data_IF_370577728876
#
_entry.id   IF_370577728876
#
_cell.length_a   1.000
_cell.length_b   1.000
_cell.length_c   1.000
_cell.angle_alpha   90.00
_cell.angle_beta   90.00
_cell.angle_gamma   90.00
#
_symmetry.space_group_name_H-M   'P 1'
#
loop_
_entity.id
_entity.type
_entity.pdbx_description
1 polymer ?
#
# COMPACT_ATOMS: atom_id res chain seq x y z
N UNK A 1 -39.50 20.83 -29.95
CA UNK A 1 -39.46 20.22 -28.42
C UNK A 1 -38.28 19.03 -28.41
N UNK A 2 -38.35 17.64 -29.84
CA UNK A 2 -37.28 16.84 -29.85
C UNK A 2 -35.47 17.51 -30.36
N UNK A 3 -35.47 18.88 -30.98
CA UNK A 3 -34.39 19.56 -31.07
C UNK A 3 -33.26 20.20 -29.46
N UNK A 4 -34.38 20.64 -28.42
CA UNK A 4 -34.26 20.89 -27.53
C UNK A 4 -33.91 19.71 -26.64
N UNK A 5 -34.65 18.35 -26.88
CA UNK A 5 -34.45 17.42 -25.83
C UNK A 5 -32.76 16.65 -26.00
N UNK A 6 -32.36 16.91 -27.35
CA UNK A 6 -31.11 16.06 -28.16
C UNK A 6 -29.94 16.96 -27.42
N UNK A 7 -29.93 18.62 -27.07
CA UNK A 7 -29.37 19.50 -26.83
C UNK A 7 -29.23 18.79 -24.86
N UNK A 8 -30.35 19.23 -24.66
CA UNK A 8 -30.13 18.31 -22.99
C UNK A 8 -29.33 17.28 -22.69
N UNK A 9 -29.92 16.35 -23.44
CA UNK A 9 -28.96 14.91 -23.46
C UNK A 9 -27.46 14.78 -23.50
N UNK A 10 -27.55 15.85 -24.82
CA UNK A 10 -26.06 16.13 -24.81
C UNK A 10 -24.88 16.36 -23.45
N UNK A 11 -25.77 17.74 -23.16
CA UNK A 11 -25.19 18.47 -21.95
C UNK A 11 -25.07 17.42 -20.62
N UNK A 12 -26.12 16.60 -20.92
CA UNK A 12 -25.84 15.58 -19.25
C UNK A 12 -24.47 14.68 -19.84
N UNK A 13 -24.48 14.04 -20.99
CA UNK A 13 -23.58 13.01 -21.12
C UNK A 13 -22.21 13.47 -20.89
N UNK A 14 -22.09 15.02 -21.27
CA UNK A 14 -20.67 16.14 -21.18
C UNK A 14 -20.26 15.99 -19.46
N UNK A 15 -21.97 16.39 -19.03
CA UNK A 15 -21.09 16.70 -17.28
C UNK A 15 -20.75 15.04 -16.56
N UNK A 16 -21.93 14.00 -17.38
CA UNK A 16 -21.00 12.65 -16.59
C UNK A 16 -19.76 12.09 -17.28
N UNK A 17 -18.95 12.28 -18.02
CA UNK A 17 -17.78 12.20 -18.13
C UNK A 17 -16.80 13.46 -18.01
N UNK A 18 -17.39 14.30 -16.94
CA UNK A 18 -16.25 15.23 -16.12
C UNK A 18 -16.23 14.37 -14.86
N UNK A 19 -16.81 13.71 -14.11
CA UNK A 19 -16.71 12.77 -13.15
C UNK A 19 -16.57 11.48 -12.89
N UNK A 20 -15.10 11.67 -13.73
CA UNK A 20 -13.81 10.83 -13.83
C UNK A 20 -13.15 11.95 -11.99
N UNK A 21 -13.54 11.53 -11.07
CA UNK A 21 -12.97 12.01 -9.62
C UNK A 21 -11.24 11.56 -10.03
N UNK A 22 -10.23 12.51 -9.87
CA UNK A 22 -9.05 12.60 -9.22
C UNK A 22 -9.30 11.43 -7.96
N UNK A 23 -8.97 9.99 -8.36
CA UNK A 23 -8.36 9.33 -7.20
C UNK A 23 -6.99 9.89 -6.01
N UNK A 24 -7.92 9.88 -5.36
CA UNK A 24 -7.06 10.34 -4.02
C UNK A 24 -5.72 9.66 -3.90
N UNK A 25 -4.39 9.80 -4.35
CA UNK A 25 -3.34 8.87 -3.96
C UNK A 25 -3.03 8.86 -3.01
N UNK A 26 -3.31 7.72 -2.08
CA UNK A 26 -2.65 7.56 -0.43
C UNK A 26 -0.92 6.79 -0.56
N UNK A 27 -0.65 7.73 0.58
CA UNK A 27 1.04 7.41 0.12
C UNK A 27 1.25 6.21 1.41
N UNK A 28 1.56 5.08 0.95
CA UNK A 28 1.99 3.95 2.08
C UNK A 28 3.63 4.12 2.50
N UNK A 29 4.26 4.10 3.86
CA UNK A 29 5.43 3.86 4.05
C UNK A 29 5.53 2.47 4.50
N UNK A 30 6.40 1.68 3.65
CA UNK A 30 6.54 0.00 3.54
C UNK A 30 8.32 -0.03 4.19
N UNK A 31 8.63 -0.70 5.17
CA UNK A 31 9.70 -0.55 5.60
C UNK A 31 9.78 -2.00 5.14
N UNK A 32 11.08 -2.60 4.74
CA UNK A 32 11.77 -4.04 4.50
C UNK A 32 12.75 -4.56 5.21
N UNK A 33 12.86 -5.60 5.63
CA UNK A 33 14.41 -6.07 6.06
C UNK A 33 15.73 -5.85 5.45
N UNK A 34 15.81 -6.20 4.24
CA UNK A 34 16.83 -6.02 3.45
C UNK A 34 16.00 -5.91 2.10
N UNK A 35 17.01 -5.64 0.66
CA UNK A 35 17.06 -5.47 -0.24
C UNK A 35 16.80 -7.10 -1.05
N UNK A 36 15.97 -8.16 -1.44
CA UNK A 36 15.90 -9.29 -1.53
C UNK A 36 15.21 -9.89 -2.67
N UNK A 37 15.70 -10.74 -3.32
CA UNK A 37 15.20 -11.52 -4.73
C UNK A 37 13.75 -12.37 -4.05
N UNK A 38 13.95 -12.49 -2.39
CA UNK A 38 12.43 -13.35 -2.67
C UNK A 38 11.28 -12.33 -2.24
N UNK A 39 11.79 -10.80 -2.60
CA UNK A 39 10.43 -9.76 -2.27
C UNK A 39 10.38 -9.30 -3.88
N UNK A 40 10.76 -10.41 -5.34
CA UNK A 40 10.69 -9.50 -6.04
C UNK A 40 9.27 -9.17 -6.94
N UNK A 41 8.12 -10.23 -6.04
CA UNK A 41 6.64 -9.72 -6.47
C UNK A 41 6.52 -8.39 -6.08
N UNK A 42 7.01 -7.74 -4.57
CA UNK A 42 6.78 -6.38 -4.43
C UNK A 42 7.88 -5.28 -5.53
N UNK A 43 9.02 -6.13 -6.11
CA UNK A 43 9.30 -4.81 -6.73
C UNK A 43 8.81 -5.02 -8.21
N UNK A 44 8.24 -5.74 -8.38
CA UNK A 44 7.70 -6.40 -9.83
C UNK A 44 6.26 -4.98 -9.59
N UNK A 45 5.78 -5.12 -8.83
CA UNK A 45 4.14 -4.64 -8.69
C UNK A 45 4.99 -2.97 -8.32
N UNK A 46 6.01 -2.50 -7.84
CA UNK A 46 6.32 -0.97 -7.95
C UNK A 46 6.54 -1.14 -9.39
N UNK A 47 7.51 -1.63 -10.01
CA UNK A 47 7.94 -1.09 -11.65
C UNK A 47 7.02 -1.17 -12.64
N UNK A 48 5.82 -1.98 -12.00
CA UNK A 48 5.00 -2.24 -13.28
C UNK A 48 3.85 -0.82 -12.70
N UNK A 49 3.88 -0.41 -11.67
CA UNK A 49 2.79 0.18 -11.39
C UNK A 49 1.57 0.09 -10.57
N UNK A 50 1.37 -1.69 -10.56
CA UNK A 50 0.15 -2.07 -9.92
C UNK A 50 -0.49 -1.19 -8.57
N UNK A 51 0.02 -0.75 -7.69
CA UNK A 51 0.48 0.20 -6.68
C UNK A 51 -0.50 1.52 -7.26
N UNK A 52 0.10 1.81 -8.33
CA UNK A 52 -0.24 2.96 -9.05
C UNK A 52 -1.69 2.91 -9.40
N UNK A 53 -2.08 1.56 -9.92
CA UNK A 53 -3.97 1.46 -10.84
C UNK A 53 -4.50 1.34 -9.42
N UNK A 54 -4.09 1.17 -8.35
CA UNK A 54 -4.89 0.98 -6.85
C UNK A 54 -5.09 2.32 -6.30
N UNK A 55 -3.94 3.63 -6.85
CA UNK A 55 -4.47 4.63 -5.79
C UNK A 55 -3.14 5.18 -4.71
N UNK A 56 -2.19 4.12 -4.73
CA UNK A 56 -1.16 3.76 -3.82
C UNK A 56 0.01 4.48 -4.60
N UNK A 57 0.38 5.13 -3.42
CA UNK A 57 1.97 5.50 -3.64
C UNK A 57 2.92 5.34 -2.58
N UNK A 58 3.84 4.08 -2.87
CA UNK A 58 4.76 3.33 -2.13
C UNK A 58 6.08 3.87 -2.13
N UNK A 59 6.08 4.76 -0.49
CA UNK A 59 7.58 4.95 -0.22
C UNK A 59 8.38 3.63 0.60
N UNK A 60 9.00 2.88 -0.08
CA UNK A 60 10.33 1.71 0.01
C UNK A 60 11.31 2.18 0.89
N UNK A 61 11.57 1.81 2.47
CA UNK A 61 12.89 2.11 2.81
C UNK A 61 13.36 0.45 3.27
N UNK A 62 14.59 0.58 3.33
CA UNK A 62 15.17 -0.67 3.89
C UNK A 62 15.39 -0.43 5.20
N UNK A 63 15.15 -1.15 6.26
CA UNK A 63 15.58 -0.91 7.89
C UNK A 63 16.63 -1.69 8.37
N UNK A 64 17.36 -2.45 7.57
CA UNK A 64 18.31 -3.08 7.54
C UNK A 64 18.39 -3.88 8.56
N UNK A 65 17.47 -4.78 9.32
CA UNK A 65 17.24 -5.81 9.92
C UNK A 65 15.46 -5.74 10.44
N UNK A 66 15.05 -6.75 10.90
CA UNK A 66 13.68 -7.23 11.30
C UNK A 66 13.74 -6.24 12.75
N UNK A 67 14.10 -6.44 13.78
CA UNK A 67 14.15 -5.64 14.69
C UNK A 67 14.07 -4.02 14.28
N UNK A 68 14.86 -3.26 13.63
CA UNK A 68 14.46 -2.32 12.89
C UNK A 68 13.36 -1.98 12.25
N UNK A 69 12.46 -2.97 11.48
CA UNK A 69 11.43 -2.73 10.81
C UNK A 69 10.57 -2.88 11.77
N UNK A 70 10.39 -3.34 12.97
CA UNK A 70 9.51 -3.89 13.68
C UNK A 70 9.54 -2.00 14.37
N UNK A 71 10.48 -1.67 14.97
CA UNK A 71 10.56 -0.32 15.36
C UNK A 71 9.82 0.71 15.10
N UNK A 72 10.10 0.48 13.84
CA UNK A 72 9.59 1.73 12.77
C UNK A 72 8.01 1.55 12.46
N UNK A 73 7.40 0.14 12.32
CA UNK A 73 6.53 0.06 12.44
C UNK A 73 5.49 0.63 13.98
N UNK A 74 6.06 0.13 15.15
CA UNK A 74 5.74 0.64 16.32
C UNK A 74 5.77 2.05 16.97
N UNK A 75 6.80 2.71 16.30
CA UNK A 75 6.54 4.16 16.25
C UNK A 75 6.37 4.58 15.15
N UNK A 76 5.61 4.25 14.37
CA UNK A 76 5.05 5.16 13.21
C UNK A 76 5.42 5.61 12.03
N UNK A 77 6.87 5.24 12.25
CA UNK A 77 7.48 5.22 11.06
C UNK A 77 7.44 4.65 9.99
N UNK A 78 7.20 3.44 9.69
CA UNK A 78 6.49 2.76 8.87
C UNK A 78 4.94 2.39 9.02
N UNK A 79 4.27 2.31 8.06
CA UNK A 79 3.03 2.13 8.18
C UNK A 79 2.70 0.51 7.80
N UNK A 80 3.46 0.04 6.99
CA UNK A 80 3.77 -1.49 6.83
C UNK A 80 5.12 -2.15 7.21
N UNK A 81 4.94 -2.94 7.46
CA UNK A 81 6.98 -3.85 8.04
C UNK A 81 6.82 -5.24 6.82
N UNK A 82 7.56 -5.25 6.44
CA UNK A 82 7.56 -6.53 5.50
C UNK A 82 9.73 -7.12 6.23
N UNK A 83 8.63 -8.11 7.03
CA UNK A 83 10.03 -8.95 7.92
C UNK A 83 9.00 -10.49 8.12
N UNK A 84 9.96 -11.37 8.38
CA UNK A 84 9.20 -12.54 9.62
C UNK A 84 8.56 -12.32 10.42
N UNK A 85 7.74 -13.50 10.47
CA UNK A 85 6.42 -13.38 11.79
C UNK A 85 7.10 -13.47 13.12
N UNK A 86 8.29 -13.73 13.17
CA UNK A 86 8.91 -14.29 14.48
C UNK A 86 8.87 -12.96 14.81
N UNK A 87 9.54 -11.85 14.17
CA UNK A 87 9.74 -10.63 14.59
C UNK A 87 8.26 -10.00 15.44
N UNK A 88 6.99 -10.41 15.13
CA UNK A 88 5.62 -9.77 15.51
C UNK A 88 5.74 -10.40 16.96
N UNK A 89 5.89 -11.98 17.13
CA UNK A 89 5.90 -13.14 18.22
C UNK A 89 7.13 -12.28 18.90
N UNK A 90 7.90 -11.96 18.74
CA UNK A 90 8.83 -11.28 19.65
C UNK A 90 8.01 -9.74 20.40
N UNK A 91 7.67 -9.09 19.66
CA UNK A 91 7.10 -8.10 20.26
C UNK A 91 5.78 -8.38 20.61
N UNK A 92 4.53 -9.30 20.70
CA UNK A 92 3.68 -9.47 21.43
C UNK A 92 4.28 -10.49 22.47
N UNK A 93 4.83 -10.84 22.65
CA UNK A 93 5.65 -12.02 24.02
C UNK A 93 6.09 -10.73 24.85
N UNK A 94 6.24 -9.32 24.65
CA UNK A 94 6.67 -8.05 25.46
C UNK A 94 5.62 -7.95 26.33
N UNK A 95 4.16 -8.55 25.90
CA UNK A 95 2.81 -7.90 26.81
C UNK A 95 2.35 -6.73 26.58
N UNK A 96 3.05 -5.75 25.40
CA UNK A 96 2.78 -4.61 24.79
C UNK A 96 1.20 -4.34 24.46
N UNK A 97 0.53 -3.56 24.67
CA UNK A 97 -1.40 -3.75 23.97
C UNK A 97 -1.07 -2.98 22.84
N UNK A 98 0.25 -2.55 22.64
CA UNK A 98 -0.25 -2.09 21.11
C UNK A 98 1.44 -3.10 20.87
N UNK A 99 1.07 -3.88 19.26
CA UNK A 99 1.32 -4.43 18.73
C UNK A 99 1.34 -5.03 17.23
N UNK A 100 2.28 -5.18 16.19
CA UNK A 100 2.43 -4.95 14.81
C UNK A 100 1.28 -6.69 14.49
N UNK A 101 0.33 -6.50 13.28
CA UNK A 101 -0.46 -7.51 13.45
C UNK A 101 0.01 -8.28 11.73
N UNK A 102 0.17 -9.31 11.43
CA UNK A 102 0.39 -10.11 10.85
C UNK A 102 -0.79 -10.10 10.08
N UNK A 103 -0.89 -9.55 8.63
CA UNK A 103 -2.34 -9.95 7.85
C UNK A 103 -2.11 -10.12 6.06
N UNK A 104 -0.72 -10.33 5.93
CA UNK A 104 -0.08 -10.95 4.59
C UNK A 104 0.88 -11.80 4.27
N UNK A 105 1.02 -12.28 3.54
CA UNK A 105 2.35 -13.47 3.32
C UNK A 105 2.55 -12.83 1.73
N UNK A 106 4.12 -12.40 1.60
CA UNK A 106 4.54 -12.08 0.52
C UNK A 106 5.09 -13.66 -0.21
N UNK A 107 5.64 -14.08 0.27
CA UNK A 107 6.54 -15.16 -0.17
C UNK A 107 5.73 -16.50 0.36
N UNK A 108 5.75 -17.80 -0.18
CA UNK A 108 5.38 -19.02 0.44
C UNK A 108 6.44 -20.04 0.63
N UNK A 109 7.81 -19.58 0.80
CA UNK A 109 9.04 -20.53 1.11
C UNK A 109 10.55 -19.56 0.81
N UNK A 110 10.77 -19.12 1.70
CA UNK A 110 12.12 -18.66 2.04
C UNK A 110 13.24 -19.65 1.85
#
# INVERSE_FOLDING_TARGET
MKRFLCGVLAVLLLVALCACGTQETATVRLSEVTHSVFYAPQYVALEQGFFADEGLKIELSNGGGADKVMTAVLTGQADIGLAGPEACIYVYNQGKDDHPVVFGQLTKRD
#
